data_IF_068322720794
#
_entry.id   IF_068322720794
#
_cell.length_a   1.000
_cell.length_b   1.000
_cell.length_c   1.000
_cell.angle_alpha   90.00
_cell.angle_beta   90.00
_cell.angle_gamma   90.00
#
_symmetry.space_group_name_H-M   'P 1'
#
loop_
_entity.id
_entity.type
_entity.pdbx_description
1 polymer ?
#
# COMPACT_ATOMS: atom_id res chain seq x y z
N UNK A 1 -9.89 -6.24 -17.14
CA UNK A 1 -9.66 -5.36 -15.56
C UNK A 1 -8.70 -4.47 -15.11
N UNK A 2 -8.02 -3.43 -15.73
CA UNK A 2 -6.96 -2.53 -15.21
C UNK A 2 -7.21 -2.30 -14.00
N UNK A 3 -6.51 -3.01 -12.91
CA UNK A 3 -6.61 -2.61 -11.13
C UNK A 3 -5.62 -1.13 -11.42
N UNK A 4 -6.76 -0.20 -10.88
CA UNK A 4 -6.19 0.75 -10.57
C UNK A 4 -5.89 2.29 -11.66
N UNK A 5 -6.79 2.03 -12.42
CA UNK A 5 -6.92 3.14 -13.04
C UNK A 5 -7.81 4.44 -12.59
N UNK A 6 -7.18 5.44 -12.24
CA UNK A 6 -8.10 6.00 -11.95
C UNK A 6 -8.65 7.01 -13.39
N UNK A 7 -9.61 6.84 -13.73
CA UNK A 7 -10.13 7.98 -14.54
C UNK A 7 -10.51 9.25 -14.41
N UNK A 8 -10.76 10.04 -15.72
CA UNK A 8 -10.81 11.46 -15.13
C UNK A 8 -12.08 12.06 -14.53
N UNK A 9 -13.17 11.09 -14.29
CA UNK A 9 -14.11 10.99 -13.63
C UNK A 9 -13.83 10.50 -12.02
N UNK A 10 -12.85 10.50 -11.90
CA UNK A 10 -12.34 9.89 -10.37
C UNK A 10 -13.23 10.41 -9.50
N UNK A 11 -12.96 12.11 -9.41
CA UNK A 11 -12.92 12.87 -8.23
C UNK A 11 -15.23 13.32 -8.60
N UNK A 12 -15.48 12.78 -9.24
CA UNK A 12 -17.02 12.84 -9.57
C UNK A 12 -17.61 11.96 -8.73
N UNK A 13 -16.90 10.75 -8.30
CA UNK A 13 -17.34 9.14 -7.84
C UNK A 13 -16.86 8.72 -6.75
N UNK A 14 -16.01 9.01 -6.63
CA UNK A 14 -15.00 9.11 -5.00
C UNK A 14 -15.15 10.24 -3.97
N UNK A 15 -15.20 9.79 -3.26
CA UNK A 15 -14.75 10.84 -1.92
C UNK A 15 -13.38 10.72 -1.10
N UNK A 16 -12.79 11.38 -1.30
CA UNK A 16 -11.13 11.59 -0.68
C UNK A 16 -11.38 11.32 0.60
N UNK A 17 -10.51 10.82 1.89
CA UNK A 17 -10.20 10.02 2.69
C UNK A 17 -10.33 11.55 4.03
N UNK A 18 -9.51 12.62 3.94
CA UNK A 18 -10.08 13.67 4.02
C UNK A 18 -10.93 14.66 4.47
N UNK A 19 -11.77 14.21 3.36
CA UNK A 19 -13.52 14.98 2.88
C UNK A 19 -14.67 14.10 3.94
N UNK A 20 -14.00 12.65 4.15
CA UNK A 20 -14.75 11.64 4.60
C UNK A 20 -14.57 12.00 6.35
N UNK A 21 -13.02 12.70 6.89
CA UNK A 21 -12.93 12.91 8.06
C UNK A 21 -13.67 13.92 8.04
N UNK A 22 -13.77 15.15 7.56
CA UNK A 22 -14.55 16.00 7.40
C UNK A 22 -16.16 16.08 7.83
N UNK A 23 -16.59 15.60 6.96
CA UNK A 23 -18.01 15.02 7.03
C UNK A 23 -18.09 14.44 8.29
N UNK A 24 -17.41 13.50 9.01
CA UNK A 24 -17.63 13.00 10.33
C UNK A 24 -17.71 14.02 11.56
N UNK A 25 -16.67 15.03 11.08
CA UNK A 25 -16.31 15.95 12.10
C UNK A 25 -17.96 17.23 12.24
N UNK A 26 -17.90 17.34 11.05
CA UNK A 26 -19.09 17.88 11.03
C UNK A 26 -20.47 17.02 10.98
N UNK A 27 -20.77 16.05 11.13
CA UNK A 27 -21.49 15.41 11.75
C UNK A 27 -22.00 15.05 12.92
N UNK A 28 -20.87 15.67 13.85
CA UNK A 28 -20.34 15.58 15.31
C UNK A 28 -19.86 14.39 16.12
N UNK A 29 -19.20 13.68 15.14
CA UNK A 29 -18.21 12.39 15.78
C UNK A 29 -16.73 13.37 15.35
N UNK A 30 -16.35 13.50 16.76
CA UNK A 30 -14.95 13.92 16.74
C UNK A 30 -13.88 12.67 16.60
N UNK A 31 -13.11 12.52 16.15
CA UNK A 31 -11.72 12.14 16.04
C UNK A 31 -10.58 11.98 16.42
N UNK A 32 -9.87 11.44 16.75
CA UNK A 32 -8.14 11.38 17.10
C UNK A 32 -7.35 11.03 16.35
N UNK A 33 -6.14 10.92 16.15
CA UNK A 33 -5.10 10.04 14.92
C UNK A 33 -4.45 9.42 16.21
N UNK A 34 -4.23 7.80 15.78
CA UNK A 34 -3.64 6.74 17.04
C UNK A 34 -1.84 7.13 16.39
N UNK A 35 -1.32 7.80 16.24
CA UNK A 35 -0.07 8.08 16.35
C UNK A 35 1.42 7.04 16.98
N UNK A 36 0.89 6.50 17.58
CA UNK A 36 1.32 5.33 18.56
C UNK A 36 1.20 3.89 17.95
N UNK A 37 0.52 3.85 17.13
CA UNK A 37 0.74 2.62 16.24
C UNK A 37 1.23 2.73 15.03
N UNK A 38 1.77 1.32 14.77
CA UNK A 38 2.34 0.86 13.69
C UNK A 38 2.21 0.35 12.46
N UNK A 39 1.40 0.88 11.67
CA UNK A 39 -0.20 0.79 10.51
C UNK A 39 0.40 1.42 9.69
N UNK A 40 1.34 1.05 8.69
CA UNK A 40 1.66 1.55 7.37
C UNK A 40 0.48 1.34 6.60
N UNK A 41 0.36 0.56 6.73
CA UNK A 41 -1.31 0.77 5.03
C UNK A 41 -2.76 1.61 5.41
N UNK A 42 -2.68 1.78 7.09
CA UNK A 42 -3.84 2.18 7.45
C UNK A 42 -3.29 3.25 8.24
N UNK A 43 -4.29 4.79 8.13
CA UNK A 43 -4.53 5.58 9.48
C UNK A 43 -4.88 5.19 9.83
N UNK A 44 -5.04 4.88 11.61
CA UNK A 44 -5.83 4.37 13.10
C UNK A 44 -6.38 6.05 13.88
N UNK A 45 -7.88 5.94 14.14
CA UNK A 45 -8.20 7.28 14.45
C UNK A 45 -9.24 6.65 15.94
N UNK A 46 -8.93 7.37 16.87
CA UNK A 46 -10.19 7.19 18.06
C UNK A 46 -11.30 7.78 17.92
N UNK A 47 -12.40 7.86 18.20
CA UNK A 47 -13.72 8.10 18.30
C UNK A 47 -13.96 8.53 19.51
N UNK A 48 -13.94 10.35 19.84
CA UNK A 48 -13.90 10.99 21.59
C UNK A 48 -14.73 10.39 21.93
N UNK A 49 -14.88 10.31 23.34
CA UNK A 49 -16.43 9.61 24.20
C UNK A 49 -16.55 7.98 23.86
N UNK A 50 -16.33 7.44 23.18
CA UNK A 50 -16.75 5.82 23.07
C UNK A 50 -14.73 5.34 23.67
N UNK A 51 -14.93 4.22 24.36
CA UNK A 51 -13.66 3.72 25.09
C UNK A 51 -13.09 3.16 23.51
N UNK A 52 -11.59 3.37 23.73
CA UNK A 52 -10.71 2.76 22.14
C UNK A 52 -10.34 1.55 21.98
N UNK A 53 -10.49 0.64 23.08
CA UNK A 53 -10.14 -0.67 23.08
C UNK A 53 -11.54 -1.65 22.32
N UNK A 54 -12.70 -0.33 22.02
CA UNK A 54 -13.87 -0.87 21.81
C UNK A 54 -14.02 -0.41 20.95
N UNK A 55 -13.26 0.35 20.18
CA UNK A 55 -13.97 1.20 18.82
C UNK A 55 -12.63 1.80 18.23
N UNK A 56 -11.89 1.17 17.13
CA UNK A 56 -11.28 2.24 16.26
C UNK A 56 -11.51 2.43 15.06
N UNK A 57 -11.49 3.58 14.19
CA UNK A 57 -11.39 3.68 12.51
C UNK A 57 -10.46 3.42 12.33
N UNK A 58 -10.26 3.05 10.91
CA UNK A 58 -9.30 2.55 10.07
C UNK A 58 -9.31 3.29 8.40
N UNK A 59 -8.77 4.91 7.96
CA UNK A 59 -8.44 5.04 6.84
C UNK A 59 -7.39 4.22 5.88
N UNK A 60 -7.87 3.47 4.75
CA UNK A 60 -6.56 3.01 4.09
C UNK A 60 -6.66 3.74 2.62
N UNK A 61 -5.89 4.93 2.57
CA UNK A 61 -5.65 6.23 1.80
C UNK A 61 -4.90 5.57 0.51
N UNK A 62 -4.85 4.48 -0.17
CA UNK A 62 -4.20 4.03 -1.32
C UNK A 62 -3.89 5.25 -2.19
N UNK A 63 -4.38 5.99 -2.41
CA UNK A 63 -4.69 7.15 -3.96
C UNK A 63 -3.95 8.74 -3.15
N UNK A 64 -4.83 8.93 -2.21
CA UNK A 64 -4.67 10.27 -1.88
C UNK A 64 -3.31 10.54 -0.94
N UNK A 65 -3.22 9.21 0.13
CA UNK A 65 -2.16 9.50 0.90
C UNK A 65 -1.45 8.13 1.11
N UNK A 66 -0.92 8.04 0.34
CA UNK A 66 0.09 6.52 0.19
C UNK A 66 1.41 6.46 1.38
N UNK A 67 1.38 4.94 1.21
CA UNK A 67 2.02 4.62 2.09
C UNK A 67 3.73 3.63 1.72
N UNK A 68 4.02 3.35 0.47
CA UNK A 68 4.80 3.41 -0.45
C UNK A 68 6.28 3.32 0.31
N UNK A 69 6.38 4.80 1.37
CA UNK A 69 7.34 5.33 1.77
C UNK A 69 8.01 4.15 3.18
N UNK A 70 6.81 3.49 3.55
CA UNK A 70 7.13 2.85 4.45
C UNK A 70 6.97 1.15 4.78
N UNK A 71 6.33 0.98 3.02
CA UNK A 71 6.28 -0.59 2.99
C UNK A 71 7.37 -1.66 2.95
N UNK A 72 7.04 -2.11 3.78
CA UNK A 72 8.65 -3.37 3.68
C UNK A 72 7.83 -4.70 3.20
N UNK A 73 6.69 -4.79 2.77
CA UNK A 73 5.83 -6.08 2.15
C UNK A 73 6.40 -6.47 0.72
N UNK A 74 6.83 -8.04 0.66
CA UNK A 74 6.94 -8.32 -0.52
C UNK A 74 6.16 -9.72 -0.67
N UNK A 75 6.12 -10.28 -1.72
CA UNK A 75 5.29 -11.24 -1.89
C UNK A 75 6.00 -12.62 -3.17
N UNK A 76 6.23 -13.64 -2.79
CA UNK A 76 6.02 -14.41 -3.71
C UNK A 76 4.79 -15.41 -4.31
N UNK A 77 5.42 -15.18 -5.63
CA UNK A 77 3.74 -16.30 -5.90
C UNK A 77 3.92 -17.68 -6.08
N UNK A 78 2.71 -18.47 -6.75
CA UNK A 78 2.94 -20.14 -6.57
C UNK A 78 3.81 -20.33 -7.70
N UNK A 79 4.22 -19.66 -8.40
CA UNK A 79 4.95 -19.99 -9.93
C UNK A 79 6.87 -19.20 -9.49
N UNK A 80 6.79 -18.92 -7.84
CA UNK A 80 7.85 -18.86 -7.78
C UNK A 80 8.69 -17.81 -8.10
N UNK A 81 7.74 -16.63 -8.44
CA UNK A 81 7.97 -15.48 -8.36
C UNK A 81 8.03 -13.79 -7.46
N UNK A 82 9.48 -13.55 -7.35
CA UNK A 82 9.58 -12.65 -5.83
C UNK A 82 8.77 -11.19 -6.72
N UNK A 83 8.16 -10.60 -5.69
CA UNK A 83 7.59 -9.33 -6.33
C UNK A 83 8.03 -8.46 -5.08
N UNK A 84 8.15 -6.86 -5.22
CA UNK A 84 8.36 -6.59 -4.35
C UNK A 84 7.31 -5.14 -4.23
N UNK A 85 6.83 -4.94 -5.30
CA UNK A 85 5.26 -4.35 -4.63
C UNK A 85 3.96 -4.71 -5.40
N UNK A 86 2.98 -4.72 -4.83
CA UNK A 86 2.09 -5.33 -5.08
C UNK A 86 1.19 -5.11 -6.14
N UNK A 87 1.58 -4.08 -6.71
CA UNK A 87 1.63 -3.74 -8.19
C UNK A 87 2.40 -4.03 -9.48
N UNK A 88 3.37 -4.76 -9.12
CA UNK A 88 4.30 -5.34 -9.94
C UNK A 88 4.53 -6.34 -10.77
N UNK A 89 4.37 -6.03 -12.13
CA UNK A 89 4.12 -7.10 -13.15
C UNK A 89 5.21 -8.16 -13.39
N UNK A 90 5.74 -7.96 -13.41
CA UNK A 90 7.51 -8.88 -14.01
C UNK A 90 7.44 -9.68 -12.73
N UNK A 91 7.96 -9.26 -11.71
CA UNK A 91 8.41 -9.80 -10.83
C UNK A 91 9.87 -10.31 -11.17
N UNK A 92 10.86 -10.57 -9.91
CA UNK A 92 11.99 -11.53 -10.17
C UNK A 92 11.56 -13.18 -10.17
N UNK A 93 12.18 -13.94 -11.37
CA UNK A 93 11.53 -16.01 -11.23
C UNK A 93 13.16 -16.22 -10.57
N UNK A 94 12.73 -16.97 -9.11
CA UNK A 94 13.39 -17.63 -8.32
C UNK A 94 13.26 -19.16 -8.36
N UNK A 95 12.58 -19.93 -9.21
CA UNK A 95 11.89 -21.15 -9.39
C UNK A 95 13.38 -21.85 -10.15
N UNK A 96 14.06 -21.46 -11.51
CA UNK A 96 15.39 -21.78 -11.85
C UNK A 96 16.29 -22.47 -10.57
N UNK A 97 16.91 -20.77 -9.81
CA UNK A 97 17.97 -20.95 -9.02
C UNK A 97 17.79 -21.77 -7.75
N UNK A 98 16.23 -22.03 -7.12
CA UNK A 98 15.83 -23.15 -6.18
C UNK A 98 15.75 -24.51 -7.05
N UNK A 99 15.69 -24.55 -7.96
CA UNK A 99 15.58 -26.18 -8.48
C UNK A 99 17.10 -26.45 -8.97
N UNK A 100 17.84 -25.78 -9.50
CA UNK A 100 19.16 -25.78 -9.92
C UNK A 100 19.95 -25.94 -7.93
N UNK A 101 19.42 -25.54 -6.76
CA UNK A 101 19.71 -25.90 -5.61
C UNK A 101 21.16 -24.76 -5.37
N UNK A 102 20.96 -23.75 -6.25
CA UNK A 102 22.35 -22.51 -6.09
C UNK A 102 21.87 -21.59 -5.23
N UNK A 103 21.75 -22.12 -4.05
CA UNK A 103 21.57 -20.88 -2.72
C UNK A 103 22.42 -19.92 -2.94
N UNK A 104 23.55 -19.60 -3.26
CA UNK A 104 24.87 -18.19 -3.30
C UNK A 104 23.85 -17.26 -4.25
N UNK A 105 23.20 -17.74 -5.48
CA UNK A 105 22.57 -17.28 -6.86
C UNK A 105 21.05 -17.15 -6.16
N UNK A 106 20.29 -17.64 -5.22
CA UNK A 106 19.11 -17.34 -5.01
C UNK A 106 19.03 -16.03 -3.95
N UNK A 107 20.13 -16.27 -2.95
CA UNK A 107 20.53 -14.98 -1.96
C UNK A 107 20.80 -13.71 -2.70
N UNK A 108 21.64 -14.13 -3.40
CA UNK A 108 22.01 -12.45 -4.20
C UNK A 108 20.82 -12.46 -5.12
N UNK A 109 20.08 -12.95 -6.00
CA UNK A 109 18.79 -12.29 -6.47
C UNK A 109 17.77 -11.82 -5.83
N UNK A 110 17.46 -12.21 -4.25
CA UNK A 110 16.10 -11.69 -3.05
C UNK A 110 16.79 -10.56 -2.81
N UNK A 111 18.19 -10.52 -2.60
CA UNK A 111 18.83 -9.01 -1.93
C UNK A 111 19.03 -7.84 -3.05
N UNK A 112 19.58 -8.30 -4.60
CA UNK A 112 18.67 -7.23 -5.18
C UNK A 112 17.63 -7.00 -5.82
N UNK A 113 16.95 -7.91 -5.34
CA UNK A 113 15.08 -7.37 -5.86
C UNK A 113 14.72 -6.19 -4.73
N UNK A 114 15.14 -7.01 -3.37
CA UNK A 114 14.27 -6.07 -1.94
C UNK A 114 15.58 -4.47 -2.32
N UNK A 115 16.22 -4.64 -2.45
CA UNK A 115 17.31 -3.32 -2.76
C UNK A 115 17.74 -2.50 -4.07
N UNK A 116 16.19 -3.05 -4.92
CA UNK A 116 15.64 -2.20 -5.78
C UNK A 116 14.43 -1.66 -5.76
N UNK A 117 14.16 -2.27 -4.56
CA UNK A 117 12.72 -1.75 -4.32
C UNK A 117 12.70 -0.14 -3.55
N UNK A 118 12.11 0.57 -4.35
CA UNK A 118 11.67 2.07 -4.27
C UNK A 118 10.65 2.72 -4.01
N UNK A 119 10.39 3.44 -3.10
CA UNK A 119 8.31 4.42 -3.38
C UNK A 119 8.97 4.50 -4.90
N UNK A 120 7.84 4.77 -6.03
CA UNK A 120 7.73 5.73 -6.78
C UNK A 120 7.70 7.09 -6.89
N UNK A 121 8.59 7.44 -7.95
CA UNK A 121 9.14 8.92 -8.22
C UNK A 121 7.78 10.22 -8.02
N UNK A 122 6.80 9.79 -8.30
CA UNK A 122 5.69 10.46 -8.63
C UNK A 122 4.50 9.02 -8.82
N UNK A 123 3.39 9.61 -7.43
CA UNK A 123 1.98 8.85 -7.03
C UNK A 123 1.24 9.97 -8.35
N UNK A 124 0.94 9.28 -9.35
CA UNK A 124 0.24 9.87 -10.31
C UNK A 124 -1.53 10.04 -9.32
N UNK A 125 -2.45 10.81 -9.88
CA UNK A 125 -3.56 10.44 -8.94
C UNK A 125 -4.53 10.63 -10.43
N UNK A 126 -3.79 10.58 -11.65
CA UNK A 126 -4.70 10.34 -12.68
C UNK A 126 -4.00 9.26 -14.02
N UNK A 127 -3.12 8.25 -12.92
CA UNK A 127 -2.63 7.19 -13.73
C UNK A 127 -3.12 5.62 -12.73
N UNK A 128 -2.66 4.86 -13.89
CA UNK A 128 -3.04 3.30 -13.11
C UNK A 128 -2.32 3.23 -11.96
N UNK A 129 -2.63 2.16 -11.12
CA UNK A 129 -2.03 1.73 -9.52
C UNK A 129 -0.71 1.35 -9.64
N UNK A 130 -1.07 0.57 -11.22
CA UNK A 130 0.07 -0.49 -11.84
C UNK A 130 1.69 0.82 -12.05
N UNK A 131 1.51 2.14 -12.46
CA UNK A 131 2.29 2.80 -12.52
C UNK A 131 3.32 3.73 -11.40
N UNK A 132 2.14 3.20 -10.25
CA UNK A 132 2.80 3.94 -8.80
C UNK A 132 3.73 2.81 -8.28
N UNK A 133 4.20 1.92 -8.30
CA UNK A 133 4.74 0.96 -8.36
C UNK A 133 5.97 1.20 -9.13
N UNK A 134 7.34 1.10 -8.43
CA UNK A 134 8.36 0.74 -8.68
C UNK A 134 8.39 -1.01 -8.08
#
# INVERSE_FOLDING_TARGET
MDIGIAHADWSERHVASDALRERLIWGGIAITEATDRDEPTSRVWTVDGVDPSATTLGFITTVTDPFCGTCDRIRLTSQGRLHTCLFDERGTDLLPLLRAGDQRGLDAAIKRAIGAKIPPSRFQRSGIMAGIGG
#
